data_IF_464192779195
#
_entry.id   IF_464192779195
#
_cell.length_a   1.000
_cell.length_b   1.000
_cell.length_c   1.000
_cell.angle_alpha   90.00
_cell.angle_beta   90.00
_cell.angle_gamma   90.00
#
_symmetry.space_group_name_H-M   'P 1'
#
loop_
_entity.id
_entity.type
_entity.pdbx_description
1 polymer ?
#
# COMPACT_ATOMS: atom_id res chain seq x y z
N UNK A 1 -14.62 -3.53 21.61
CA UNK A 1 -14.06 -2.29 21.37
C UNK A 1 -13.53 -2.54 19.96
N UNK A 2 -13.97 -1.87 19.14
CA UNK A 2 -13.29 -2.36 17.44
C UNK A 2 -12.08 -1.71 17.78
N UNK A 3 -11.29 -2.06 17.06
CA UNK A 3 -10.15 -2.09 16.67
C UNK A 3 -9.96 -1.04 15.43
N UNK A 4 -9.63 0.14 15.19
CA UNK A 4 -9.85 1.29 13.76
C UNK A 4 -8.40 0.83 13.42
N UNK A 5 -8.68 0.53 11.82
CA UNK A 5 -7.70 -0.12 10.96
C UNK A 5 -7.26 1.16 9.81
N UNK A 6 -5.78 1.21 9.91
CA UNK A 6 -5.10 2.34 9.41
C UNK A 6 -5.20 1.78 8.06
N UNK A 7 -5.30 2.93 6.71
CA UNK A 7 -5.44 2.22 5.66
C UNK A 7 -3.91 2.46 4.68
N UNK A 8 -3.69 1.92 3.92
CA UNK A 8 -2.25 1.46 3.39
C UNK A 8 -2.40 1.53 1.38
N UNK A 9 -1.64 2.46 0.95
CA UNK A 9 -1.55 2.66 -0.22
C UNK A 9 -0.04 2.22 -0.42
N UNK A 10 0.65 1.16 -1.18
CA UNK A 10 1.92 0.88 -1.45
C UNK A 10 1.80 0.94 -2.64
N UNK A 11 3.08 1.53 -3.13
CA UNK A 11 3.66 1.87 -4.26
C UNK A 11 4.89 1.02 -4.51
N UNK A 12 5.43 0.35 -5.45
CA UNK A 12 6.33 -0.77 -5.36
C UNK A 12 6.30 -1.00 -7.03
N UNK A 13 7.54 -0.29 -7.45
CA UNK A 13 7.86 -0.63 -9.38
C UNK A 13 8.51 -2.41 -9.79
N UNK A 14 8.94 -3.19 -8.43
CA UNK A 14 8.90 -4.39 -8.73
C UNK A 14 7.78 -5.74 -8.64
N UNK A 15 7.48 -6.38 -9.40
CA UNK A 15 6.44 -6.65 -8.76
C UNK A 15 6.04 -7.57 -7.50
N UNK A 16 7.62 -8.48 -7.55
CA UNK A 16 7.79 -9.56 -6.46
C UNK A 16 8.10 -8.51 -4.94
N UNK A 17 8.78 -7.52 -5.37
CA UNK A 17 8.76 -6.94 -3.99
C UNK A 17 7.48 -6.21 -3.12
N UNK A 18 6.63 -5.58 -4.40
CA UNK A 18 5.49 -5.10 -4.10
C UNK A 18 4.55 -6.26 -3.59
N UNK A 19 4.55 -8.02 -3.52
CA UNK A 19 4.04 -8.89 -3.95
C UNK A 19 4.49 -9.61 -2.03
N UNK A 20 5.65 -9.32 -1.81
CA UNK A 20 6.19 -9.28 -0.47
C UNK A 20 5.74 -8.65 0.83
N UNK A 21 5.87 -7.18 0.14
CA UNK A 21 5.19 -6.19 0.94
C UNK A 21 3.88 -6.32 1.47
N UNK A 22 2.49 -6.03 0.42
CA UNK A 22 1.79 -6.85 0.73
C UNK A 22 1.53 -7.98 1.87
N UNK A 23 1.99 -8.52 1.28
CA UNK A 23 2.12 -9.93 2.42
C UNK A 23 2.06 -9.80 3.74
N UNK A 24 3.79 -8.80 4.20
CA UNK A 24 3.79 -8.56 5.13
C UNK A 24 2.94 -7.55 5.97
N UNK A 25 2.40 -6.78 5.55
CA UNK A 25 1.06 -5.92 5.74
C UNK A 25 -0.10 -6.92 6.21
N UNK A 26 -0.51 -7.88 4.98
CA UNK A 26 -1.77 -8.30 5.66
C UNK A 26 -1.80 -9.60 6.81
N UNK A 27 -0.53 -10.03 6.93
CA UNK A 27 -0.43 -10.89 8.10
C UNK A 27 0.72 -10.89 9.05
N UNK A 28 1.28 -9.81 9.04
CA UNK A 28 2.22 -8.94 10.19
C UNK A 28 1.75 -8.39 11.13
N UNK A 29 1.09 -7.18 10.28
CA UNK A 29 0.27 -5.87 10.64
C UNK A 29 -1.25 -6.25 10.73
N UNK A 30 -1.60 -6.57 11.65
CA UNK A 30 -3.08 -7.02 11.91
C UNK A 30 -4.02 -5.63 11.42
N UNK A 31 -3.83 -4.98 12.18
CA UNK A 31 -4.77 -3.41 11.88
C UNK A 31 -4.28 -2.62 10.82
N UNK A 32 -3.53 -3.01 9.60
CA UNK A 32 -3.44 -2.41 8.72
C UNK A 32 -4.39 -3.11 7.82
N UNK A 33 -4.34 -2.32 6.91
CA UNK A 33 -5.57 -2.61 5.91
C UNK A 33 -4.88 -2.20 4.51
N UNK A 34 -4.71 -3.25 3.30
CA UNK A 34 -3.77 -2.53 2.14
C UNK A 34 -5.16 -2.18 1.49
N UNK A 35 -5.35 -1.02 1.32
CA UNK A 35 -6.90 -0.71 0.43
C UNK A 35 -6.17 -0.25 -0.97
N UNK A 36 -4.76 -0.48 -1.33
CA UNK A 36 -4.20 -0.37 -2.80
C UNK A 36 -2.82 -0.47 -3.09
N UNK A 37 -2.57 -1.04 -4.54
CA UNK A 37 -1.39 -1.21 -4.50
C UNK A 37 -1.05 -0.78 -6.10
N UNK A 38 -0.04 0.25 -6.44
CA UNK A 38 0.61 0.57 -7.53
C UNK A 38 2.05 0.42 -8.03
N UNK A 39 2.45 0.01 -9.48
CA UNK A 39 3.50 -0.24 -9.38
C UNK A 39 3.90 1.25 -10.48
N UNK A 40 3.23 1.87 -10.64
CA UNK A 40 3.27 3.16 -11.47
C UNK A 40 3.00 4.36 -10.77
N UNK A 41 3.28 5.68 -11.08
CA UNK A 41 2.65 6.90 -10.73
C UNK A 41 1.10 6.36 -11.67
N UNK A 42 1.08 6.66 -12.78
CA UNK A 42 -0.54 6.44 -12.77
C UNK A 42 -1.17 5.79 -12.65
N UNK A 43 -1.01 4.38 -11.78
CA UNK A 43 -1.78 4.16 -10.71
C UNK A 43 -1.92 4.35 -9.70
N UNK A 44 -1.05 5.08 -9.15
CA UNK A 44 -1.04 5.52 -7.82
C UNK A 44 -2.22 6.54 -7.90
N UNK A 45 -2.71 7.67 -8.56
CA UNK A 45 -3.27 8.67 -8.51
C UNK A 45 -4.63 8.54 -8.78
N UNK A 46 -5.17 7.82 -9.23
CA UNK A 46 -7.04 7.27 -8.93
C UNK A 46 -6.77 6.34 -7.64
N UNK A 47 -6.09 5.46 -6.99
CA UNK A 47 -5.94 5.08 -5.63
C UNK A 47 -6.55 6.32 -5.03
N UNK A 48 -5.71 7.02 -5.00
CA UNK A 48 -5.90 8.38 -4.24
C UNK A 48 -6.92 9.42 -3.93
N UNK A 49 -7.49 8.85 -5.23
CA UNK A 49 -8.89 10.02 -5.27
C UNK A 49 -9.73 9.20 -5.09
N UNK A 50 -9.83 7.85 -5.39
CA UNK A 50 -10.79 6.86 -4.53
C UNK A 50 -10.59 6.79 -2.87
N UNK A 51 -9.98 7.27 -2.51
CA UNK A 51 -9.73 6.44 -0.87
C UNK A 51 -8.69 7.37 -0.47
N UNK A 52 -8.76 8.08 0.62
CA UNK A 52 -7.57 8.88 1.00
C UNK A 52 -6.66 7.60 2.10
N UNK A 53 -5.75 7.49 2.19
CA UNK A 53 -4.85 6.40 2.89
C UNK A 53 -4.47 7.38 4.06
N UNK A 54 -4.66 6.64 5.12
CA UNK A 54 -3.50 6.81 6.44
C UNK A 54 -1.89 6.54 5.97
N UNK A 55 -1.39 5.91 5.12
CA UNK A 55 -0.40 6.15 4.82
C UNK A 55 0.24 5.36 3.36
N UNK A 56 1.50 6.38 3.09
CA UNK A 56 1.57 6.02 1.38
C UNK A 56 3.00 5.31 2.09
N UNK A 57 3.33 3.82 2.10
CA UNK A 57 4.62 3.31 1.16
C UNK A 57 5.12 3.68 -0.05
N UNK A 58 6.30 4.21 0.44
CA UNK A 58 6.44 4.31 -1.10
C UNK A 58 7.98 4.12 -1.47
N UNK A 59 8.42 2.52 -2.53
CA UNK A 59 9.72 2.46 -2.36
C UNK A 59 10.45 2.88 -3.70
N UNK A 60 11.75 3.56 -3.81
CA UNK A 60 12.02 4.37 -4.61
C UNK A 60 13.54 3.94 -4.60
N UNK A 61 13.42 2.27 -5.60
CA UNK A 61 14.34 1.52 -5.55
C UNK A 61 15.13 1.90 -6.70
N UNK A 62 14.76 2.66 -7.77
CA UNK A 62 14.71 2.65 -9.21
C UNK A 62 14.22 4.50 -9.08
N UNK A 63 15.38 5.46 -9.09
CA UNK A 63 15.13 6.97 -9.02
C UNK A 63 16.09 7.24 -10.63
#
# INVERSE_FOLDING_TARGET
MEEQKFKVIIVEDVKLELKGTEEIFRHEIPNAEVIGTAMTESEFWPLMEAQLPDLVLLSLIHI
#
